data_IF_071729429015
#
_entry.id   IF_071729429015
#
_cell.length_a   1.000
_cell.length_b   1.000
_cell.length_c   1.000
_cell.angle_alpha   90.00
_cell.angle_beta   90.00
_cell.angle_gamma   90.00
#
_symmetry.space_group_name_H-M   'P 1'
#
loop_
_entity.id
_entity.type
_entity.pdbx_description
1 polymer ?
#
# COMPACT_ATOMS: atom_id res chain seq x y z
N UNK A 1 -19.43 9.34 2.48
CA UNK A 1 -19.16 8.55 1.65
C UNK A 1 -18.40 8.60 0.06
N UNK A 2 -17.63 9.21 0.04
CA UNK A 2 -17.12 9.51 -1.28
C UNK A 2 -15.60 8.99 -1.55
N UNK A 3 -14.79 8.78 -0.16
CA UNK A 3 -13.74 8.18 0.18
C UNK A 3 -13.62 6.81 -0.22
N UNK A 4 -14.20 5.82 0.15
CA UNK A 4 -14.74 4.43 0.02
C UNK A 4 -14.52 4.29 -1.90
N UNK A 5 -15.49 4.33 -2.48
CA UNK A 5 -15.59 4.44 -3.56
C UNK A 5 -14.18 4.94 -4.58
N UNK A 6 -14.12 6.19 -4.12
CA UNK A 6 -12.13 6.84 -4.69
C UNK A 6 -11.30 5.30 -4.60
N UNK A 7 -11.47 4.68 -3.22
CA UNK A 7 -10.47 3.35 -3.56
C UNK A 7 -10.66 2.05 -3.81
N UNK A 8 -12.06 1.95 -4.21
CA UNK A 8 -12.46 0.96 -4.59
C UNK A 8 -12.38 1.04 -6.37
N UNK A 9 -12.49 2.00 -6.71
CA UNK A 9 -12.04 2.07 -8.42
C UNK A 9 -10.84 2.39 -8.34
N UNK A 10 -9.70 3.30 -7.62
CA UNK A 10 -8.37 3.11 -7.86
C UNK A 10 -8.02 2.00 -7.86
N UNK A 11 -8.35 0.52 -6.68
CA UNK A 11 -7.94 -0.29 -6.67
C UNK A 11 -8.02 -1.55 -8.06
N UNK A 12 -9.77 -1.38 -8.50
CA UNK A 12 -9.87 -2.51 -9.71
C UNK A 12 -9.07 -1.72 -10.44
N UNK A 13 -9.34 0.18 -10.93
CA UNK A 13 -8.38 0.37 -12.51
C UNK A 13 -7.03 -0.12 -12.27
N UNK A 14 -6.36 0.51 -10.79
CA UNK A 14 -4.98 0.07 -10.69
C UNK A 14 -4.42 -1.42 -11.15
N UNK A 15 -5.48 -2.27 -10.66
CA UNK A 15 -5.28 -3.78 -10.97
C UNK A 15 -5.26 -3.98 -12.67
N UNK A 16 -6.72 -3.54 -12.95
CA UNK A 16 -6.56 -3.86 -14.33
C UNK A 16 -5.46 -3.04 -15.12
N UNK A 17 -5.04 -2.06 -14.89
CA UNK A 17 -3.94 -1.05 -15.69
C UNK A 17 -2.78 -2.01 -15.73
N UNK A 18 -2.21 -2.43 -14.05
CA UNK A 18 -1.07 -3.25 -13.98
C UNK A 18 -1.40 -4.47 -14.90
N UNK A 19 -2.23 -5.25 -14.99
CA UNK A 19 -2.22 -6.53 -15.32
C UNK A 19 -2.52 -6.45 -17.09
N UNK A 20 -3.20 -5.55 -17.58
CA UNK A 20 -3.17 -5.20 -19.11
C UNK A 20 -1.46 -4.71 -19.56
N UNK A 21 -1.37 -4.09 -18.68
CA UNK A 21 0.30 -3.42 -18.97
C UNK A 21 1.13 -4.46 -18.83
N UNK A 22 1.21 -5.64 -18.03
CA UNK A 22 1.76 -6.77 -18.43
C UNK A 22 1.62 -7.59 -19.18
N UNK A 23 0.31 -7.97 -20.13
CA UNK A 23 0.30 -8.41 -21.04
C UNK A 23 0.84 -7.32 -22.42
N UNK A 24 0.91 -5.75 -22.20
CA UNK A 24 1.31 -5.30 -23.79
C UNK A 24 2.59 -4.39 -23.95
N UNK A 25 2.44 -3.94 -22.73
CA UNK A 25 3.81 -2.62 -22.77
C UNK A 25 5.29 -3.24 -22.45
N UNK A 26 5.47 -4.49 -22.48
CA UNK A 26 6.82 -4.73 -21.81
C UNK A 26 7.09 -4.48 -20.66
N UNK A 27 8.50 -4.85 -20.15
CA UNK A 27 8.99 -4.26 -18.75
C UNK A 27 9.03 -2.78 -18.81
N UNK A 28 9.34 -2.12 -19.34
CA UNK A 28 9.36 -0.44 -19.20
C UNK A 28 8.32 -0.15 -19.05
N UNK A 29 6.87 -0.21 -19.79
CA UNK A 29 5.58 -0.02 -19.91
C UNK A 29 4.50 -0.19 -18.50
N UNK A 30 5.10 -1.68 -18.24
CA UNK A 30 4.66 -2.28 -17.23
C UNK A 30 5.09 -1.21 -15.67
N UNK A 31 6.45 -1.28 -15.82
CA UNK A 31 6.84 -0.71 -14.97
C UNK A 31 6.44 0.97 -14.14
N UNK A 32 6.27 2.04 -15.63
CA UNK A 32 5.72 3.42 -15.46
C UNK A 32 4.65 3.25 -15.01
N UNK A 33 3.52 2.04 -16.23
CA UNK A 33 1.76 2.09 -15.18
C UNK A 33 2.05 2.01 -13.71
N UNK A 34 2.72 1.11 -13.12
CA UNK A 34 2.96 0.43 -11.90
C UNK A 34 3.18 1.61 -10.84
N UNK A 35 4.08 2.64 -11.35
CA UNK A 35 4.55 3.67 -10.73
C UNK A 35 3.15 4.68 -10.33
N UNK A 36 2.69 4.67 -11.84
CA UNK A 36 1.23 5.77 -11.96
C UNK A 36 0.79 5.25 -11.08
N UNK A 37 -0.06 3.99 -10.78
CA UNK A 37 -0.78 3.46 -9.92
C UNK A 37 -0.66 3.99 -8.17
N UNK A 38 0.64 3.39 -8.22
CA UNK A 38 1.39 3.60 -6.83
C UNK A 38 1.10 5.46 -6.54
N UNK A 39 2.00 6.15 -7.43
CA UNK A 39 1.74 7.87 -6.69
C UNK A 39 0.12 8.09 -6.83
N UNK A 40 -0.91 7.46 -7.76
CA UNK A 40 -2.38 7.87 -7.36
C UNK A 40 -2.44 7.28 -5.52
N UNK A 41 -2.48 5.97 -5.23
CA UNK A 41 -2.44 5.67 -4.35
C UNK A 41 -1.77 6.62 -3.38
N UNK A 42 -0.95 6.88 -3.03
CA UNK A 42 -0.08 7.84 -2.65
C UNK A 42 -0.89 9.16 -2.34
N UNK A 43 -1.32 9.85 -3.42
CA UNK A 43 -1.46 11.20 -3.44
C UNK A 43 -3.13 11.02 -3.03
N UNK A 44 -4.10 10.11 -3.03
CA UNK A 44 -5.31 9.71 -2.50
C UNK A 44 -4.89 9.40 -0.51
N UNK A 45 -4.26 8.58 -0.37
CA UNK A 45 -3.45 8.04 1.35
C UNK A 45 -3.49 10.00 2.44
N UNK A 46 -2.49 10.69 0.92
CA UNK A 46 -2.17 11.57 1.77
C UNK A 46 -3.24 12.70 2.12
N UNK A 47 -4.12 12.69 0.72
CA UNK A 47 -5.62 13.74 0.84
C UNK A 47 -6.57 13.46 2.18
N UNK A 48 -7.07 11.84 1.85
CA UNK A 48 -7.46 11.27 3.27
C UNK A 48 -7.07 11.80 4.54
N UNK A 49 -5.75 11.36 5.05
CA UNK A 49 -5.14 11.75 5.95
C UNK A 49 -5.44 13.56 6.26
N UNK A 50 -5.22 14.69 5.24
CA UNK A 50 -5.29 15.82 5.61
C UNK A 50 -6.89 16.07 5.68
N UNK A 51 -7.74 15.60 4.91
CA UNK A 51 -8.96 15.70 5.54
C UNK A 51 -9.72 15.47 6.65
N UNK A 52 -9.04 14.51 7.25
CA UNK A 52 -8.93 13.96 8.82
C UNK A 52 -8.78 14.92 9.87
N UNK A 53 -7.15 15.65 9.85
CA UNK A 53 -6.85 16.90 10.10
C UNK A 53 -7.77 17.50 9.81
N UNK A 54 -8.13 18.16 8.88
CA UNK A 54 -8.87 19.09 8.68
C UNK A 54 -10.59 19.56 9.60
N UNK A 55 -10.81 18.23 9.45
CA UNK A 55 -12.17 18.34 9.83
C UNK A 55 -11.74 17.87 11.62
N UNK A 56 -10.93 18.10 12.25
CA UNK A 56 -10.34 18.14 13.50
C UNK A 56 -10.42 16.49 14.38
N UNK A 57 -9.95 15.55 13.27
CA UNK A 57 -9.77 14.15 13.69
C UNK A 57 -8.28 13.78 14.73
N UNK A 58 -9.04 13.33 15.78
CA UNK A 58 -8.00 12.98 16.92
C UNK A 58 -6.85 11.96 16.10
N UNK A 59 -6.14 11.52 17.10
CA UNK A 59 -5.28 10.29 16.61
C UNK A 59 -5.54 9.09 16.09
N UNK A 60 -6.57 8.74 17.39
CA UNK A 60 -6.82 7.12 16.44
C UNK A 60 -7.81 7.21 15.01
N UNK A 61 -8.16 8.29 14.48
CA UNK A 61 -9.26 8.48 13.25
C UNK A 61 -7.85 8.77 12.62
N UNK A 62 -6.81 9.50 12.52
CA UNK A 62 -5.39 9.30 11.82
C UNK A 62 -5.03 8.06 11.26
N UNK A 63 -4.55 7.79 12.49
CA UNK A 63 -3.71 6.42 12.88
C UNK A 63 -4.66 5.32 12.12
N UNK A 64 -6.10 4.91 12.57
CA UNK A 64 -7.18 4.18 11.30
C UNK A 64 -7.45 4.61 9.66
N UNK A 65 -6.90 5.81 9.86
CA UNK A 65 -6.77 6.22 8.05
C UNK A 65 -5.57 5.24 7.38
N UNK A 66 -4.60 5.86 8.18
CA UNK A 66 -3.20 5.53 7.52
C UNK A 66 -3.32 4.19 7.51
N UNK A 67 -3.63 2.95 8.22
CA UNK A 67 -3.84 1.76 8.11
C UNK A 67 -4.45 1.52 6.94
N UNK A 68 -5.72 1.83 7.32
CA UNK A 68 -6.57 1.67 5.68
C UNK A 68 -5.67 1.82 4.50
N UNK A 69 -5.55 2.83 4.39
CA UNK A 69 -4.61 2.94 3.32
C UNK A 69 -3.80 1.79 2.99
N UNK A 70 -2.29 1.99 3.82
CA UNK A 70 -1.68 0.76 4.19
C UNK A 70 -2.18 -0.36 3.70
N UNK A 71 -3.17 -1.08 3.93
CA UNK A 71 -3.93 -2.18 3.67
C UNK A 71 -4.48 -1.96 1.92
N UNK A 72 -4.79 -1.09 1.46
CA UNK A 72 -5.40 -0.81 0.54
C UNK A 72 -3.98 -1.16 -0.57
N UNK A 73 -2.82 -0.45 -0.28
CA UNK A 73 -1.60 -0.70 -1.19
C UNK A 73 -1.64 -2.31 -1.28
N UNK A 74 -1.30 -2.40 -0.02
CA UNK A 74 -0.98 -4.32 -0.04
C UNK A 74 -1.70 -5.35 -0.53
N UNK A 75 -3.52 -5.34 -0.62
CA UNK A 75 -4.45 -5.62 -1.20
C UNK A 75 -4.23 -5.27 -3.04
N UNK A 76 -4.29 -4.43 -3.35
CA UNK A 76 -3.87 -3.78 -4.65
C UNK A 76 -2.53 -4.82 -5.18
N UNK A 77 -1.49 -4.81 -4.22
CA UNK A 77 -0.54 -5.61 -4.62
C UNK A 77 -0.47 -7.15 -4.69
N UNK A 78 -1.28 -7.39 -3.59
CA UNK A 78 -1.86 -9.46 -3.81
C UNK A 78 -2.74 -9.30 -4.88
N UNK A 79 -3.82 -8.57 -5.29
CA UNK A 79 -4.63 -8.36 -6.37
C UNK A 79 -3.97 -8.13 -7.86
N UNK A 80 -2.98 -7.85 -8.07
CA UNK A 80 -2.25 -7.45 -9.20
C UNK A 80 -1.35 -8.40 -9.46
N UNK A 81 -0.97 -8.93 -8.56
CA UNK A 81 0.26 -10.31 -8.36
C UNK A 81 -1.24 -11.78 -9.04
N UNK A 82 -1.94 -11.77 -8.22
CA UNK A 82 -3.08 -12.48 -8.47
C UNK A 82 -3.56 -12.82 -10.15
N UNK A 83 -4.08 -11.73 -10.71
CA UNK A 83 -4.10 -11.52 -11.93
C UNK A 83 -3.11 -11.45 -13.28
N UNK A 84 -2.27 -10.78 -12.41
CA UNK A 84 -1.29 -11.15 -13.73
C UNK A 84 -0.59 -12.39 -13.80
N UNK A 85 -0.17 -13.52 -12.59
CA UNK A 85 0.13 -14.47 -12.67
C UNK A 85 -0.70 -15.50 -13.07
N UNK A 86 -2.45 -15.37 -12.72
CA UNK A 86 -3.06 -16.48 -13.56
C UNK A 86 -3.63 -16.47 -14.75
N UNK A 87 -3.47 -14.90 -15.15
CA UNK A 87 -3.96 -15.02 -16.67
C UNK A 87 -2.74 -14.59 -17.83
N UNK A 88 -1.39 -14.12 -17.43
CA UNK A 88 -1.23 -13.39 -18.22
C UNK A 88 0.43 -14.01 -18.53
N UNK A 89 0.81 -14.27 -17.30
CA UNK A 89 2.53 -14.36 -17.21
C UNK A 89 2.94 -16.24 -16.15
N UNK A 90 3.43 -16.87 -15.99
CA UNK A 90 3.18 -17.80 -14.91
C UNK A 90 4.54 -17.73 -14.43
N UNK A 91 4.65 -17.93 -13.20
CA UNK A 91 5.83 -17.95 -12.23
C UNK A 91 5.28 -18.95 -10.85
N UNK A 92 6.35 -19.47 -10.43
CA UNK A 92 5.74 -20.82 -9.42
C UNK A 92 5.19 -20.59 -8.41
N UNK A 93 6.44 -19.37 -7.87
CA UNK A 93 5.79 -18.70 -6.25
C UNK A 93 5.02 -18.10 -6.36
N UNK A 94 4.59 -17.46 -6.87
CA UNK A 94 3.69 -16.15 -7.29
C UNK A 94 2.50 -16.01 -5.82
N UNK A 95 1.94 -17.20 -5.55
CA UNK A 95 1.05 -17.67 -4.43
C UNK A 95 1.37 -17.52 -3.14
N UNK A 96 2.63 -17.53 -3.03
CA UNK A 96 2.90 -16.97 -1.77
C UNK A 96 2.99 -15.78 -1.70
N UNK A 97 2.88 -14.66 -2.58
CA UNK A 97 3.07 -13.31 -1.91
C UNK A 97 1.77 -12.88 -2.07
N UNK A 98 0.96 -12.97 -3.21
CA UNK A 98 -0.38 -13.16 -2.97
C UNK A 98 -1.03 -13.35 -1.52
N UNK A 99 -0.40 -14.10 -0.88
CA UNK A 99 -0.89 -14.78 0.28
C UNK A 99 -0.53 -14.06 1.33
N UNK A 100 0.86 -13.72 1.17
CA UNK A 100 1.57 -12.63 1.81
C UNK A 100 1.00 -11.65 2.04
N UNK A 101 1.06 -10.96 0.93
CA UNK A 101 0.17 -9.78 0.85
C UNK A 101 -1.35 -9.20 1.17
N UNK A 102 -2.09 -10.54 1.09
CA UNK A 102 -3.44 -10.39 1.55
C UNK A 102 -3.42 -10.82 3.19
N UNK A 103 -2.93 -11.37 3.69
CA UNK A 103 -2.60 -11.57 4.89
C UNK A 103 -2.29 -10.22 5.94
N UNK A 104 -1.12 -9.84 5.27
CA UNK A 104 -0.55 -7.96 5.51
C UNK A 104 -1.83 -7.21 5.33
N UNK A 105 -2.71 -6.88 4.48
CA UNK A 105 -3.98 -6.03 3.93
C UNK A 105 -4.45 -6.44 5.30
N UNK A 106 -4.69 -7.75 5.80
CA UNK A 106 -5.56 -8.24 6.71
C UNK A 106 -5.78 -7.77 8.12
N UNK A 107 -3.84 -7.86 7.88
CA UNK A 107 -3.42 -6.84 9.51
C UNK A 107 -4.27 -5.56 9.59
N UNK A 108 -4.09 -5.05 8.32
CA UNK A 108 -3.48 -3.41 8.74
C UNK A 108 -5.28 -3.50 8.79
N UNK A 109 -6.26 -3.79 8.19
CA UNK A 109 -7.63 -3.38 8.13
C UNK A 109 -8.13 -3.44 9.24
N UNK A 110 -7.94 -4.71 10.03
CA UNK A 110 -7.65 -4.99 11.25
C UNK A 110 -7.67 -3.98 12.09
N UNK A 111 -6.15 -3.53 12.75
CA UNK A 111 -5.93 -2.38 13.32
C UNK A 111 -6.86 -0.99 13.03
N UNK A 112 -6.94 -0.87 11.47
CA UNK A 112 -7.37 0.36 11.15
C UNK A 112 -8.91 0.17 11.63
N UNK A 113 -9.59 -0.83 12.04
CA UNK A 113 -11.00 -0.93 12.48
C UNK A 113 -10.73 -1.32 14.09
N UNK A 114 -10.17 -1.61 14.45
CA UNK A 114 -9.57 -0.94 16.02
C UNK A 114 -9.84 0.34 16.40
N UNK A 115 -8.95 1.12 15.66
CA UNK A 115 -8.89 2.47 16.00
C UNK A 115 -9.79 3.56 15.53
N UNK A 116 -10.74 2.66 13.91
CA UNK A 116 -11.85 3.18 13.49
C UNK A 116 -12.87 3.33 15.14
N UNK A 117 -13.10 2.38 15.40
CA UNK A 117 -14.08 2.45 16.69
C UNK A 117 -13.27 2.85 18.02
N UNK A 118 -12.38 3.52 18.49
CA UNK A 118 -12.35 4.04 19.67
C UNK A 118 -12.42 5.59 19.17
N UNK A 119 -11.72 5.98 18.03
CA UNK A 119 -12.64 7.16 17.32
C UNK A 119 -13.80 7.46 17.58
N UNK A 120 -14.86 6.39 17.03
CA UNK A 120 -15.99 7.04 17.26
C UNK A 120 -16.69 7.03 18.50
N UNK A 121 -16.12 6.24 19.62
CA UNK A 121 -16.46 6.23 20.70
C UNK A 121 -15.60 7.13 21.55
N UNK A 122 -14.80 8.17 20.96
CA UNK A 122 -14.16 9.14 21.77
C UNK A 122 -13.19 8.66 22.81
N UNK A 123 -13.00 7.22 22.39
CA UNK A 123 -11.59 6.73 23.11
C UNK A 123 -10.20 6.75 22.61
N UNK A 124 -9.58 6.80 23.43
CA UNK A 124 -7.98 6.61 22.72
C UNK A 124 -7.28 5.69 23.46
N UNK A 125 -6.91 4.87 23.11
CA UNK A 125 -6.02 3.20 23.88
C UNK A 125 -4.99 3.53 23.23
N UNK A 126 -4.30 4.11 24.48
CA UNK A 126 -2.12 4.29 24.14
C UNK A 126 -1.43 3.38 23.81
N UNK A 127 -1.94 2.08 24.41
CA UNK A 127 -1.63 0.66 23.74
C UNK A 127 -1.69 0.71 22.17
N UNK A 128 -2.76 0.72 21.78
CA UNK A 128 -3.14 0.49 20.09
C UNK A 128 -2.66 1.74 19.41
N UNK A 129 -2.47 2.56 20.14
CA UNK A 129 -1.53 4.13 19.27
C UNK A 129 -0.17 3.51 18.82
N UNK A 130 0.50 2.84 20.16
CA UNK A 130 1.82 2.40 20.23
C UNK A 130 2.10 1.53 19.01
N UNK A 131 1.70 0.10 19.19
CA UNK A 131 1.35 -0.46 18.43
C UNK A 131 1.69 -0.26 16.65
N UNK A 132 -0.01 0.97 16.65
CA UNK A 132 0.24 1.11 15.19
C UNK A 132 1.30 2.03 14.83
N UNK A 133 2.18 2.93 15.85
CA UNK A 133 3.29 3.69 15.36
C UNK A 133 4.60 2.64 15.07
N UNK A 134 4.53 1.76 16.05
CA UNK A 134 5.84 0.77 15.66
C UNK A 134 5.57 0.17 14.05
N UNK A 135 4.29 -0.20 13.76
CA UNK A 135 3.76 -0.74 12.58
C UNK A 135 3.82 0.10 11.47
N UNK A 136 3.64 1.07 11.73
CA UNK A 136 4.28 1.91 10.47
C UNK A 136 5.55 2.55 10.44
N UNK A 137 6.36 2.63 11.65
CA UNK A 137 7.74 2.75 11.29
C UNK A 137 8.82 1.51 10.84
N UNK A 138 7.61 -0.09 11.41
CA UNK A 138 8.62 -1.18 10.70
C UNK A 138 8.35 -1.51 9.24
N UNK A 139 6.67 -0.65 8.54
CA UNK A 139 6.48 -0.80 7.59
C UNK A 139 7.27 0.16 6.48
N UNK A 140 7.52 1.52 7.27
CA UNK A 140 8.65 2.70 6.30
C UNK A 140 10.13 1.97 6.43
N UNK A 141 10.44 1.07 7.53
CA UNK A 141 12.22 0.28 7.41
C UNK A 141 11.98 -0.67 6.61
N UNK A 142 10.99 -1.50 6.64
CA UNK A 142 10.89 -2.90 6.17
C UNK A 142 10.60 -2.54 4.32
N UNK A 143 10.19 -1.14 3.92
CA UNK A 143 10.29 -1.21 2.46
C UNK A 143 11.35 -0.68 2.02
N UNK A 144 11.77 0.59 2.75
CA UNK A 144 13.53 1.22 2.08
C UNK A 144 14.18 -0.06 1.84
N UNK A 145 14.59 -0.79 3.12
CA UNK A 145 15.63 -2.00 2.88
C UNK A 145 15.15 -3.27 1.58
N UNK A 146 13.81 -3.49 1.31
CA UNK A 146 13.16 -4.26 0.36
C UNK A 146 13.41 -3.50 -0.75
N UNK A 147 13.42 -1.97 -0.99
CA UNK A 147 13.72 -1.57 -2.16
C UNK A 147 15.00 -1.46 -2.32
N UNK A 148 16.01 -1.16 -1.76
CA UNK A 148 17.57 -1.24 -1.80
C UNK A 148 18.28 -2.53 -1.51
N UNK A 149 17.34 -3.98 -1.27
CA UNK A 149 17.65 -4.79 -1.85
C UNK A 149 17.35 -5.44 -3.06
N UNK A 150 16.33 -5.37 -3.20
CA UNK A 150 16.36 -5.42 -5.27
C UNK A 150 16.72 -4.63 -6.14
N UNK A 151 17.50 -3.83 -5.73
CA UNK A 151 18.45 -2.80 -6.41
C UNK A 151 19.77 -3.30 -6.63
N UNK A 152 20.08 -4.34 -5.30
CA UNK A 152 21.22 -4.50 -5.23
C UNK A 152 21.17 -6.31 -5.84
N UNK A 153 20.09 -6.51 -5.53
CA UNK A 153 20.38 -8.03 -6.06
C UNK A 153 19.65 -8.04 -7.40
N UNK A 154 19.84 -6.58 -8.55
CA UNK A 154 19.62 -6.87 -10.05
C UNK A 154 18.06 -7.35 -9.93
N UNK A 155 17.24 -7.09 -8.81
CA UNK A 155 15.68 -7.49 -9.38
C UNK A 155 14.94 -5.62 -9.91
N UNK A 156 15.73 -5.00 -9.71
CA UNK A 156 14.78 -3.65 -9.93
C UNK A 156 16.18 -2.76 -10.96
N UNK A 157 15.76 -2.83 -12.26
CA UNK A 157 14.86 -3.61 -13.26
C UNK A 157 14.98 -4.69 -13.38
N UNK A 158 13.88 -5.75 -13.88
CA UNK A 158 13.95 -6.88 -13.63
C UNK A 158 13.96 -7.63 -15.15
N UNK A 159 14.84 -8.34 -15.99
CA UNK A 159 15.29 -8.79 -16.93
C UNK A 159 13.92 -9.66 -17.55
N UNK A 160 13.22 -8.99 -18.44
CA UNK A 160 11.91 -9.94 -18.80
C UNK A 160 11.81 -10.91 -19.40
N UNK A 161 12.96 -11.60 -20.00
CA UNK A 161 13.62 -13.19 -19.36
C UNK A 161 13.23 -13.85 -18.42
N UNK A 162 13.07 -13.47 -17.16
CA UNK A 162 12.82 -13.76 -16.09
C UNK A 162 11.16 -13.77 -15.65
N UNK A 163 10.77 -14.80 -14.70
CA UNK A 163 9.24 -15.19 -14.85
C UNK A 163 8.91 -13.75 -13.72
N UNK A 164 9.65 -13.58 -12.90
CA UNK A 164 8.89 -12.58 -11.86
C UNK A 164 9.30 -11.19 -12.25
N UNK A 165 9.48 -10.68 -12.91
CA UNK A 165 9.88 -9.31 -13.54
C UNK A 165 8.56 -8.47 -13.76
N UNK A 166 7.34 -8.76 -13.59
CA UNK A 166 6.08 -7.60 -13.60
C UNK A 166 6.26 -7.91 -11.66
N UNK A 167 6.36 -9.06 -11.25
CA UNK A 167 6.40 -9.16 -9.62
C UNK A 167 7.16 -7.57 -9.04
N UNK A 168 8.55 -8.11 -9.70
CA UNK A 168 9.11 -6.94 -8.56
C UNK A 168 8.74 -5.37 -9.24
N UNK A 169 8.16 -5.33 -10.14
CA UNK A 169 7.66 -4.27 -10.48
C UNK A 169 6.63 -3.50 -9.35
N UNK A 170 5.80 -4.25 -9.11
CA UNK A 170 4.77 -4.61 -8.10
C UNK A 170 5.07 -4.28 -6.59
N UNK A 171 6.85 -4.92 -6.37
CA UNK A 171 7.01 -4.90 -5.27
C UNK A 171 7.38 -3.59 -4.92
N UNK A 172 8.33 -3.41 -5.51
CA UNK A 172 9.31 -2.11 -5.58
C UNK A 172 8.39 -1.02 -5.74
N UNK A 173 7.55 -0.60 -6.79
CA UNK A 173 6.85 0.32 -6.25
C UNK A 173 5.47 0.47 -5.36
N UNK A 174 5.21 -0.68 -5.21
CA UNK A 174 4.36 -0.92 -4.04
C UNK A 174 5.13 -0.28 -2.49
N UNK A 175 6.22 -0.92 -2.61
CA UNK A 175 6.64 -0.92 -1.33
C UNK A 175 7.53 0.99 -1.41
N UNK A 176 7.67 1.24 -2.47
CA UNK A 176 8.14 2.90 -2.73
C UNK A 176 6.73 3.38 -2.31
N UNK A 177 5.54 3.49 -2.40
CA UNK A 177 3.92 3.47 -2.00
C UNK A 177 3.78 3.22 -0.15
N UNK A 178 3.86 2.57 0.37
CA UNK A 178 4.19 1.91 1.53
C UNK A 178 5.18 2.76 2.45
N UNK A 179 5.99 3.10 2.05
CA UNK A 179 6.90 3.95 2.38
C UNK A 179 6.65 5.58 2.86
N UNK A 180 6.46 6.14 1.32
CA UNK A 180 5.97 7.63 1.24
C UNK A 180 4.87 7.69 2.31
N UNK A 181 3.77 6.67 2.84
CA UNK A 181 2.56 6.53 2.96
C UNK A 181 3.02 6.84 4.63
N UNK A 182 3.87 5.83 4.99
CA UNK A 182 4.51 5.90 6.44
C UNK A 182 5.33 6.86 6.82
N UNK A 183 5.74 7.76 5.87
CA UNK A 183 6.99 8.80 6.44
C UNK A 183 5.76 10.30 6.08
N UNK A 184 4.24 10.00 5.60
CA UNK A 184 3.60 11.40 5.73
C UNK A 184 2.42 10.78 6.84
N UNK A 185 2.48 9.55 7.45
CA UNK A 185 2.03 9.30 8.93
C UNK A 185 2.76 9.86 9.97
N UNK A 186 3.83 9.95 9.68
CA UNK A 186 4.79 10.08 11.01
C UNK A 186 5.37 11.67 10.85
N UNK A 187 5.48 12.18 9.91
CA UNK A 187 6.20 13.62 9.70
C UNK A 187 4.91 14.52 9.33
N UNK A 188 3.97 14.21 8.54
CA UNK A 188 2.83 14.89 7.98
C UNK A 188 2.13 15.36 8.94
N UNK A 189 0.80 15.99 8.64
CA UNK A 189 0.28 16.80 9.15
C UNK A 189 -0.12 15.79 10.38
N UNK A 190 -0.41 16.40 11.74
CA UNK A 190 -0.91 15.87 12.94
C UNK A 190 -2.17 16.55 13.96
N UNK A 191 -2.60 15.26 14.42
CA UNK A 191 -3.93 15.89 15.41
C UNK A 191 -3.49 17.28 16.34
N UNK A 192 -4.45 18.59 16.30
CA UNK A 192 -4.19 19.55 17.30
C UNK A 192 -3.99 18.97 18.49
N UNK A 193 -2.80 19.26 18.98
CA UNK A 193 -2.93 18.72 21.03
C UNK A 193 -3.75 20.39 21.15
N UNK A 194 -5.16 19.77 21.39
CA UNK A 194 -5.95 20.92 22.70
C UNK A 194 -5.53 20.60 23.99
#
# INVERSE_FOLDING_TARGET
>A
MNSVWLWVVALAAGTAAVTVAAANSGQVGHMAVTAVVCLVFILLAVWERRRVVAAGGGEPALASTTANSMALVWAWAALSMLFTYRFVLSWHEWWQYVLAGGAVAGLCLFFASMMSKDAAAGRQDNTLLSIARYLTIGQLVGMAIAMIGMIIDKKMPRDPSEPDWAANAIFFFGAAALAAISANALWGPAARRT
#
